data_IF_172958426878
#
_entry.id   IF_172958426878
#
_cell.length_a   1.000
_cell.length_b   1.000
_cell.length_c   1.000
_cell.angle_alpha   90.00
_cell.angle_beta   90.00
_cell.angle_gamma   90.00
#
_symmetry.space_group_name_H-M   'P 1'
#
loop_
_entity.id
_entity.type
_entity.pdbx_description
1 polymer ?
#
# COMPACT_ATOMS: atom_id res chain seq x y z
N UNK A 1 9.56 -8.19 21.89
CA UNK A 1 8.90 -7.11 21.28
C UNK A 1 9.05 -7.42 19.89
N UNK A 2 7.69 -7.06 19.33
CA UNK A 2 7.29 -7.58 18.30
C UNK A 2 7.43 -6.32 17.40
N UNK A 3 8.54 -6.02 17.35
CA UNK A 3 8.19 -4.50 15.51
C UNK A 3 6.91 -4.53 15.05
N UNK A 4 6.12 -3.48 15.45
CA UNK A 4 5.19 -3.00 14.52
C UNK A 4 5.95 -2.70 13.07
N UNK A 5 5.18 -3.87 11.89
CA UNK A 5 5.40 -3.30 11.09
C UNK A 5 4.68 -2.60 10.55
N UNK A 6 4.80 -1.20 9.90
CA UNK A 6 3.27 -0.58 9.42
C UNK A 6 3.45 -1.06 7.99
N UNK A 7 1.84 -1.13 7.74
CA UNK A 7 1.82 -1.60 6.27
C UNK A 7 1.39 -0.49 5.33
N UNK A 8 1.76 -0.69 4.10
CA UNK A 8 1.94 0.67 2.96
C UNK A 8 0.70 1.34 3.14
N UNK A 9 -0.52 0.28 2.95
CA UNK A 9 -1.70 0.66 3.29
C UNK A 9 -2.03 2.12 4.14
N UNK A 10 -1.53 1.79 5.33
CA UNK A 10 -1.68 2.56 6.70
C UNK A 10 -0.99 4.16 6.53
N UNK A 11 0.26 3.63 6.01
CA UNK A 11 0.79 4.74 5.99
C UNK A 11 0.60 5.52 5.29
N UNK A 12 -0.24 5.42 3.89
CA UNK A 12 -0.59 6.32 2.70
C UNK A 12 -2.21 7.34 3.50
N UNK A 13 -2.28 6.01 4.62
CA UNK A 13 -4.01 6.89 4.87
C UNK A 13 -2.99 7.70 5.79
N UNK A 14 -2.47 7.47 6.67
CA UNK A 14 -1.35 8.46 8.31
C UNK A 14 -1.00 10.09 7.19
N UNK A 15 -0.88 9.48 6.07
CA UNK A 15 -0.03 10.71 4.96
C UNK A 15 -1.27 11.73 4.70
N UNK A 16 -2.52 11.31 5.00
CA UNK A 16 -3.72 12.11 4.24
C UNK A 16 -3.80 11.42 2.68
N UNK A 17 -3.11 11.24 2.00
CA UNK A 17 -3.31 10.77 0.46
C UNK A 17 -4.39 9.31 -0.02
N UNK A 18 -4.71 9.05 0.88
CA UNK A 18 -5.88 7.53 0.99
C UNK A 18 -6.27 7.19 2.00
N UNK A 19 -7.78 6.96 1.49
CA UNK A 19 -8.97 6.98 2.54
C UNK A 19 -8.74 5.21 3.05
N UNK A 20 -9.22 4.90 3.79
CA UNK A 20 -9.79 3.26 4.08
C UNK A 20 -10.97 2.71 3.21
N UNK A 21 -11.54 3.64 2.16
CA UNK A 21 -12.35 3.12 1.34
C UNK A 21 -11.66 2.72 0.43
N UNK A 22 -10.70 3.74 -0.32
CA UNK A 22 -10.01 3.77 -1.61
C UNK A 22 -9.47 2.18 -1.65
N UNK A 23 -8.60 2.09 0.26
CA UNK A 23 -7.75 1.12 0.30
C UNK A 23 -8.59 -0.20 -0.16
N UNK A 24 -9.04 -0.46 1.14
CA UNK A 24 -10.72 -1.78 0.48
C UNK A 24 -10.54 -2.29 -0.69
N UNK A 25 -11.13 -1.06 -1.44
CA UNK A 25 -11.22 -1.29 -3.02
C UNK A 25 -10.51 -1.35 -3.78
N UNK A 26 -9.07 -1.40 -3.38
CA UNK A 26 -7.79 -2.02 -3.92
C UNK A 26 -7.30 -3.47 -3.24
N UNK A 27 -7.88 -3.62 -2.26
CA UNK A 27 -7.31 -4.70 -1.82
C UNK A 27 -8.09 -6.08 -2.28
N UNK A 28 -9.46 -5.53 -2.49
CA UNK A 28 -10.55 -6.60 -3.07
C UNK A 28 -10.06 -6.82 -4.08
N UNK A 29 -9.61 -5.79 -5.32
CA UNK A 29 -9.26 -5.74 -6.19
C UNK A 29 -7.83 -6.88 -6.42
N UNK A 30 -7.35 -7.00 -5.44
CA UNK A 30 -5.89 -7.91 -5.30
C UNK A 30 -6.15 -9.30 -5.49
N UNK A 31 -7.13 -9.52 -4.46
CA UNK A 31 -7.62 -10.62 -3.96
C UNK A 31 -8.48 -11.11 -5.34
N UNK A 32 -9.33 -10.30 -5.61
CA UNK A 32 -9.94 -10.91 -7.13
C UNK A 32 -9.02 -11.48 -8.31
N UNK A 33 -8.03 -10.62 -8.06
CA UNK A 33 -6.70 -11.20 -9.26
C UNK A 33 -5.99 -11.88 -9.35
N UNK A 34 -5.80 -12.47 -7.05
CA UNK A 34 -5.12 -13.24 -6.87
C UNK A 34 -5.83 -14.49 -7.04
N UNK A 35 -7.35 -14.82 -6.99
CA UNK A 35 -8.69 -15.72 -6.93
C UNK A 35 -8.79 -16.51 -8.34
N UNK A 36 -8.23 -15.29 -9.40
CA UNK A 36 -8.54 -16.01 -10.99
C UNK A 36 -7.32 -16.31 -11.45
N UNK A 37 -6.41 -16.55 -10.91
CA UNK A 37 -5.12 -16.82 -11.04
C UNK A 37 -3.70 -16.17 -11.70
N UNK A 38 -4.56 -14.75 -11.97
CA UNK A 38 -3.76 -13.68 -12.62
C UNK A 38 -1.90 -13.22 -11.76
N UNK A 39 -1.12 -12.68 -12.51
CA UNK A 39 -0.08 -12.36 -11.87
C UNK A 39 -0.44 -11.39 -10.73
N UNK A 40 0.13 -12.16 -9.18
CA UNK A 40 0.14 -11.32 -8.58
C UNK A 40 0.82 -9.40 -8.49
N UNK A 41 -0.58 -8.88 -8.47
CA UNK A 41 0.34 -7.41 -8.17
C UNK A 41 0.60 -6.81 -7.13
N UNK A 42 1.85 -6.14 -6.58
CA UNK A 42 1.91 -5.24 -5.36
C UNK A 42 0.80 -4.19 -5.25
N UNK A 43 -0.30 -4.18 -3.70
CA UNK A 43 -1.00 -2.90 -3.37
C UNK A 43 -0.94 -2.10 -4.07
N UNK A 44 0.55 -1.43 -3.92
CA UNK A 44 1.20 0.05 -4.40
C UNK A 44 1.22 0.34 -5.95
N UNK A 45 0.64 -0.82 -6.68
CA UNK A 45 0.34 -0.47 -8.30
C UNK A 45 -0.56 -0.62 -8.45
N UNK A 46 -1.70 -1.21 -7.82
CA UNK A 46 -3.08 -1.45 -7.95
C UNK A 46 -3.60 0.33 -7.48
N UNK A 47 -2.65 0.93 -6.61
CA UNK A 47 -3.48 2.21 -5.77
C UNK A 47 -2.89 3.02 -7.09
N UNK A 48 -2.12 3.25 -7.57
CA UNK A 48 -1.42 3.77 -9.24
C UNK A 48 -2.25 3.76 -10.40
N UNK A 49 -2.41 2.51 -10.12
CA UNK A 49 -3.07 2.38 -11.55
C UNK A 49 -4.92 2.64 -11.72
N UNK A 50 -5.46 2.38 -10.14
CA UNK A 50 -6.57 3.02 -10.04
C UNK A 50 -6.69 4.79 -10.01
N UNK A 51 -5.34 5.33 -10.07
CA UNK A 51 -5.65 6.88 -9.58
C UNK A 51 -5.77 7.43 -8.07
N UNK A 52 -5.65 6.31 -7.16
CA UNK A 52 -5.72 6.67 -5.36
C UNK A 52 -4.63 7.60 -4.89
N UNK A 53 -3.66 7.19 -5.92
CA UNK A 53 -2.34 7.78 -4.92
C UNK A 53 -1.51 8.32 -6.68
N UNK A 54 -0.90 9.43 -6.17
CA UNK A 54 0.32 9.54 -7.08
C UNK A 54 1.54 8.77 -6.94
N UNK A 55 2.47 8.75 -8.50
CA UNK A 55 4.00 7.86 -7.75
C UNK A 55 4.80 8.69 -6.44
N UNK A 56 4.61 10.25 -6.33
CA UNK A 56 5.43 10.67 -5.32
C UNK A 56 4.80 10.18 -3.93
N UNK A 57 3.40 9.99 -3.93
CA UNK A 57 2.72 9.17 -2.64
C UNK A 57 3.29 7.87 -2.32
N UNK A 58 3.10 7.33 -3.13
CA UNK A 58 3.77 5.99 -3.05
C UNK A 58 5.28 5.92 -2.86
N UNK A 59 6.07 6.77 -3.61
CA UNK A 59 7.71 6.62 -3.10
C UNK A 59 7.82 6.93 -1.82
N UNK A 60 7.39 8.39 -1.62
CA UNK A 60 6.86 8.83 0.37
C UNK A 60 6.79 7.93 1.09
N UNK A 61 5.99 7.69 0.96
CA UNK A 61 5.53 5.85 2.14
C UNK A 61 6.34 4.66 2.01
N UNK A 62 6.86 4.51 0.86
CA UNK A 62 8.04 3.53 0.99
C UNK A 62 8.74 3.77 1.36
N UNK A 63 9.51 5.18 1.23
CA UNK A 63 10.35 5.61 2.11
C UNK A 63 10.06 5.27 3.45
N UNK A 64 9.23 5.88 4.12
CA UNK A 64 8.65 5.74 6.01
C UNK A 64 8.94 4.44 6.18
N UNK A 65 8.32 3.74 5.07
CA UNK A 65 8.01 1.93 5.44
C UNK A 65 9.71 0.97 5.61
N UNK A 66 10.40 1.57 4.86
CA UNK A 66 11.45 1.29 4.73
C UNK A 66 12.39 1.89 6.20
N UNK A 67 13.03 2.93 6.46
CA UNK A 67 13.18 3.49 7.45
C UNK A 67 12.94 2.92 8.40
N UNK A 68 11.55 2.31 9.30
CA UNK A 68 11.44 1.81 10.37
C UNK A 68 11.80 0.27 10.52
N UNK A 69 12.42 0.04 9.10
CA UNK A 69 12.76 -1.54 9.05
C UNK A 69 14.19 -1.68 9.77
N UNK A 70 15.18 -0.58 9.93
CA UNK A 70 16.56 -0.70 10.21
C UNK A 70 16.50 -0.53 12.07
N UNK A 71 17.13 -1.97 12.36
CA UNK A 71 17.35 -1.51 13.67
C UNK A 71 18.45 -0.99 13.83
N UNK A 72 18.44 -0.22 15.35
CA UNK A 72 19.35 0.68 15.58
C UNK A 72 20.00 -0.12 16.12
#
# INVERSE_FOLDING_TARGET
MTTKKYLLGEILISLGVLTEVQLNLALKKQEEMDAQGKEHKPIGQILLEHGFISPNDLIEAIKIQTKQKEPI
#
